data_IF_120255156864
#
_entry.id   IF_120255156864
#
_cell.length_a   1.000
_cell.length_b   1.000
_cell.length_c   1.000
_cell.angle_alpha   90.00
_cell.angle_beta   90.00
_cell.angle_gamma   90.00
#
_symmetry.space_group_name_H-M   'P 1'
#
loop_
_entity.id
_entity.type
_entity.pdbx_description
1 polymer ?
#
# COMPACT_ATOMS: atom_id res chain seq x y z
N UNK A 1 14.41 8.79 -2.45
CA UNK A 1 13.36 8.27 -1.60
C UNK A 1 13.81 6.73 -1.35
N UNK A 2 13.97 6.60 0.07
CA UNK A 2 14.59 5.38 -0.04
C UNK A 2 13.94 4.13 0.86
N UNK A 3 13.32 3.51 -0.13
CA UNK A 3 12.28 2.46 -0.39
C UNK A 3 11.44 2.25 0.62
N UNK A 4 10.65 3.49 0.95
CA UNK A 4 9.44 3.68 1.78
C UNK A 4 8.01 4.33 1.44
N UNK A 5 7.46 3.62 2.14
CA UNK A 5 5.76 3.88 2.07
C UNK A 5 4.94 4.62 3.29
N UNK A 6 3.96 5.21 3.29
CA UNK A 6 2.60 5.62 4.10
C UNK A 6 1.12 5.62 3.24
N UNK A 7 0.41 4.95 3.71
CA UNK A 7 -0.91 5.69 2.87
C UNK A 7 -1.67 6.49 4.18
N UNK A 8 -2.72 6.53 3.09
CA UNK A 8 -4.17 7.38 5.06
C UNK A 8 -5.35 7.52 4.19
N UNK A 9 -5.95 6.37 5.08
CA UNK A 9 -7.32 6.59 4.42
C UNK A 9 -8.37 7.60 5.20
N UNK A 10 -8.89 8.67 4.82
CA UNK A 10 -9.36 9.51 5.39
C UNK A 10 -11.09 10.43 4.54
N UNK A 11 -11.97 11.18 4.98
CA UNK A 11 -12.95 11.37 4.55
C UNK A 11 -12.86 12.39 4.01
N UNK A 12 -13.11 12.63 2.45
CA UNK A 12 -12.74 14.13 1.94
C UNK A 12 -13.57 15.07 2.21
N UNK A 13 -15.08 15.24 2.65
CA UNK A 13 -15.51 16.28 3.04
C UNK A 13 -15.30 17.02 4.35
N UNK A 14 -14.94 16.21 5.04
CA UNK A 14 -14.61 16.65 6.10
C UNK A 14 -13.31 16.11 6.76
N UNK A 15 -12.38 15.53 6.72
CA UNK A 15 -11.14 15.04 6.84
C UNK A 15 -11.06 14.19 7.82
N UNK A 16 -12.31 13.41 8.42
CA UNK A 16 -11.96 12.62 9.52
C UNK A 16 -11.11 11.40 8.84
N UNK A 17 -9.83 11.02 9.77
CA UNK A 17 -9.57 9.97 9.64
C UNK A 17 -10.10 8.65 10.11
N UNK A 18 -9.39 7.84 9.16
CA UNK A 18 -9.92 6.39 9.33
C UNK A 18 -8.81 5.28 9.61
N UNK A 19 -7.53 6.05 9.57
CA UNK A 19 -6.77 5.04 9.08
C UNK A 19 -5.06 5.38 8.51
N UNK A 20 -3.98 5.12 9.17
CA UNK A 20 -2.84 4.87 8.32
C UNK A 20 -1.84 3.64 8.20
N UNK A 21 -0.89 3.08 7.62
CA UNK A 21 0.08 2.47 7.31
C UNK A 21 1.01 3.12 6.92
N UNK A 22 2.35 2.29 6.94
CA UNK A 22 3.32 2.08 6.23
C UNK A 22 4.60 1.31 6.25
N UNK A 23 5.55 1.68 5.98
CA UNK A 23 7.13 0.73 6.03
C UNK A 23 8.11 1.00 5.08
N UNK A 24 8.89 -0.05 4.63
CA UNK A 24 9.61 -0.20 3.73
C UNK A 24 8.72 -0.71 2.72
N UNK A 25 9.68 -0.76 1.36
CA UNK A 25 9.01 -1.59 0.00
C UNK A 25 10.62 -2.30 -0.55
N UNK A 26 10.70 -3.45 -1.47
CA UNK A 26 11.42 -3.50 -2.44
C UNK A 26 10.59 -3.68 -3.74
N UNK A 27 10.96 -3.36 -4.76
CA UNK A 27 11.07 -3.92 -5.94
C UNK A 27 11.98 -4.66 -6.67
N UNK A 28 11.53 -5.83 -7.19
CA UNK A 28 12.36 -6.89 -7.88
C UNK A 28 11.47 -7.92 -8.75
N UNK A 29 12.06 -7.89 -10.05
CA UNK A 29 11.59 -8.95 -10.72
C UNK A 29 9.77 -8.88 -10.73
N UNK A 30 9.59 -7.95 -11.44
CA UNK A 30 7.78 -7.44 -11.41
C UNK A 30 7.11 -8.12 -10.00
N UNK A 31 8.03 -7.83 -8.89
CA UNK A 31 7.21 -7.72 -7.36
C UNK A 31 7.40 -6.54 -6.65
N UNK A 32 6.47 -6.20 -6.58
CA UNK A 32 6.27 -4.99 -5.33
C UNK A 32 6.03 -5.98 -3.77
N UNK A 33 7.02 -5.63 -2.74
CA UNK A 33 6.70 -5.90 -1.72
C UNK A 33 6.88 -5.17 -0.83
N UNK A 34 5.90 -5.47 0.47
CA UNK A 34 5.91 -4.34 1.90
C UNK A 34 6.48 -5.18 3.02
N UNK A 35 6.44 -4.35 3.36
CA UNK A 35 7.18 -4.76 4.98
C UNK A 35 6.46 -3.94 5.97
N UNK A 36 5.52 -4.28 6.92
CA UNK A 36 4.68 -3.03 7.38
C UNK A 36 5.36 -2.82 9.00
N UNK A 37 5.74 -1.95 9.08
CA UNK A 37 6.42 -0.98 10.07
C UNK A 37 5.41 -0.44 11.06
N UNK A 38 4.67 0.03 10.66
CA UNK A 38 3.26 0.42 11.16
C UNK A 38 2.32 0.49 10.87
N UNK A 39 0.92 -0.18 11.83
CA UNK A 39 -0.62 0.04 11.62
C UNK A 39 -1.30 0.40 12.23
N UNK A 40 -2.14 1.78 12.12
CA UNK A 40 -2.94 2.23 13.09
C UNK A 40 -4.14 1.61 13.67
N UNK A 41 -4.63 0.48 13.24
CA UNK A 41 -5.49 -0.28 12.97
C UNK A 41 -5.34 -1.29 13.58
N UNK A 42 -4.60 -2.43 13.34
CA UNK A 42 -3.75 -3.52 13.97
C UNK A 42 -2.40 -3.58 14.26
N UNK A 43 -1.97 -3.43 15.19
CA UNK A 43 -0.35 -3.31 15.27
C UNK A 43 0.23 -4.83 15.58
N UNK A 44 -0.44 -6.17 15.38
CA UNK A 44 -0.44 -7.06 14.71
C UNK A 44 0.17 -7.63 13.35
N UNK A 45 -0.05 -6.68 12.88
CA UNK A 45 0.66 -6.49 10.94
C UNK A 45 1.98 -6.07 11.13
N UNK A 46 2.77 -5.60 12.03
CA UNK A 46 3.93 -5.37 12.01
C UNK A 46 4.97 -6.06 12.01
N UNK A 47 5.89 -6.13 11.05
CA UNK A 47 6.92 -7.20 10.27
C UNK A 47 6.14 -8.29 9.61
N UNK A 48 4.99 -7.88 8.85
CA UNK A 48 4.14 -8.67 7.96
C UNK A 48 4.63 -8.12 6.55
N UNK A 49 5.31 -9.40 5.75
CA UNK A 49 5.32 -8.68 4.31
C UNK A 49 4.06 -9.09 3.56
N UNK A 50 3.76 -8.46 3.03
CA UNK A 50 3.23 -8.40 1.19
C UNK A 50 3.85 -8.30 0.04
N UNK A 51 3.28 -9.29 -0.53
CA UNK A 51 3.92 -9.19 -2.11
C UNK A 51 2.81 -9.53 -3.16
N UNK A 52 3.23 -8.53 -3.93
CA UNK A 52 2.25 -7.31 -4.84
C UNK A 52 3.15 -7.73 -6.29
N UNK A 53 2.18 -8.26 -7.43
CA UNK A 53 2.74 -7.78 -8.36
C UNK A 53 1.99 -6.55 -9.23
N UNK A 54 2.93 -5.75 -9.79
CA UNK A 54 2.67 -4.71 -10.04
C UNK A 54 2.91 -4.35 -11.99
N UNK A 55 2.64 -3.33 -12.33
CA UNK A 55 2.25 -2.96 -13.58
C UNK A 55 1.99 -1.40 -13.93
N UNK A 56 2.84 -0.89 -14.31
CA UNK A 56 3.01 0.56 -14.89
C UNK A 56 1.78 0.46 -16.70
N UNK A 57 0.87 1.38 -16.05
CA UNK A 57 -0.17 1.43 -17.55
C UNK A 57 -0.51 3.13 -17.85
N UNK A 58 0.58 3.45 -18.63
CA UNK A 58 0.72 4.86 -18.48
C UNK A 58 1.13 5.50 -17.13
N UNK A 59 0.00 6.43 -16.48
CA UNK A 59 0.44 7.05 -15.66
C UNK A 59 -0.38 6.38 -14.01
N UNK A 60 -0.92 5.07 -14.57
CA UNK A 60 -1.63 4.48 -13.54
C UNK A 60 -0.59 3.28 -12.94
N UNK A 61 -0.25 2.78 -11.75
CA UNK A 61 0.23 1.90 -11.01
C UNK A 61 -1.08 0.68 -10.67
N UNK A 62 -0.49 -0.43 -11.35
CA UNK A 62 -1.57 -1.28 -10.81
C UNK A 62 -0.82 -2.55 -9.84
N UNK A 63 -1.59 -2.51 -8.42
CA UNK A 63 -0.97 -3.44 -7.80
C UNK A 63 -1.80 -4.75 -7.32
N UNK A 64 -1.35 -6.00 -7.94
CA UNK A 64 -2.17 -6.97 -7.67
C UNK A 64 -1.59 -8.42 -6.54
N UNK A 65 -2.67 -8.65 -5.92
CA UNK A 65 -2.22 -9.98 -4.84
C UNK A 65 -3.31 -10.23 -3.68
N UNK A 66 -2.64 -10.72 -2.41
CA UNK A 66 -3.74 -11.16 -1.49
C UNK A 66 -3.37 -9.89 -0.27
N UNK A 67 -4.34 -9.75 0.10
CA UNK A 67 -4.56 -8.73 1.59
C UNK A 67 -3.58 -9.69 2.73
N UNK A 68 -3.59 -8.92 3.77
CA UNK A 68 -2.83 -9.75 5.16
C UNK A 68 -3.76 -10.60 5.60
N UNK A 69 -4.84 -10.74 4.83
CA UNK A 69 -6.02 -11.75 5.15
C UNK A 69 -6.30 -13.10 4.61
N UNK A 70 -5.55 -13.11 3.30
CA UNK A 70 -5.58 -13.54 2.45
C UNK A 70 -6.61 -13.68 0.99
N UNK A 71 -7.27 -12.67 1.23
CA UNK A 71 -8.25 -12.01 0.43
C UNK A 71 -7.74 -11.85 -0.69
N UNK A 72 -8.14 -11.85 -2.69
CA UNK A 72 -7.40 -11.35 -3.45
C UNK A 72 -7.75 -9.58 -3.65
N UNK A 73 -7.06 -8.81 -4.32
CA UNK A 73 -6.45 -7.20 -3.97
C UNK A 73 -6.27 -7.00 -5.39
N UNK A 74 -7.26 -6.03 -5.93
CA UNK A 74 -6.28 -5.63 -7.25
C UNK A 74 -6.66 -3.98 -6.63
N UNK A 75 -6.00 -3.35 -6.42
CA UNK A 75 -5.73 -1.59 -6.41
C UNK A 75 -4.98 -0.48 -7.61
N UNK A 76 -5.92 0.60 -7.60
CA UNK A 76 -4.81 1.11 -8.85
C UNK A 76 -4.61 2.47 -8.60
N UNK A 77 -3.40 2.82 -8.46
CA UNK A 77 -3.34 4.27 -7.75
C UNK A 77 -2.85 4.91 -9.05
N UNK A 78 -3.04 6.37 -9.23
CA UNK A 78 -2.70 7.60 -9.86
C UNK A 78 -2.40 8.72 -9.23
N UNK A 79 -1.22 9.45 -9.55
CA UNK A 79 -0.90 10.54 -9.08
C UNK A 79 -2.02 11.48 -8.75
N UNK A 80 -1.70 11.95 -7.51
CA UNK A 80 -3.21 12.90 -7.45
C UNK A 80 -2.23 14.13 -8.05
N UNK A 81 -3.36 15.09 -9.02
CA UNK A 81 -2.69 16.60 -9.33
C UNK A 81 -3.58 17.28 -8.35
N UNK A 82 -2.86 18.55 -8.21
CA UNK A 82 -2.95 18.97 -7.14
C UNK A 82 -4.47 20.10 -7.02
#
# INVERSE_FOLDING_TARGET
IDGYFQWIAFNTSNFRFSGTGGGSYSVENGKYIETIDYFSRDNKKVGVSLSFNYLKNGNDWYHRGFSSKGDPLHEIWAFRNP
#
